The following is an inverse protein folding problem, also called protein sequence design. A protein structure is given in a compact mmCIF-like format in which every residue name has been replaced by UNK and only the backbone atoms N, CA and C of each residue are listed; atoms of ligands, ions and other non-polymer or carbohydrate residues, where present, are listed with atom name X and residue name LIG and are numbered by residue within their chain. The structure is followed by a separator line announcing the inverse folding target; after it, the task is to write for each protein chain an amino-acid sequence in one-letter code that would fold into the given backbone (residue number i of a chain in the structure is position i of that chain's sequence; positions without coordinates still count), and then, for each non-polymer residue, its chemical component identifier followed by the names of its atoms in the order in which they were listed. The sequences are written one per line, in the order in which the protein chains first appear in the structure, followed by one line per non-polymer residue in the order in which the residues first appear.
data_IF_100324472491
#
_entry.id   IF_100324472491
#
_cell.length_a   1.000
_cell.length_b   1.000
_cell.length_c   1.000
_cell.angle_alpha   90.00
_cell.angle_beta   90.00
_cell.angle_gamma   90.00
#
_symmetry.space_group_name_H-M   'P 1'
#
loop_
_entity.id
_entity.type
_entity.pdbx_description
1 polymer ?
#
# COMPACT_ATOMS: atom_id res chain seq x y z
N UNK A 1 -7.95 -4.51 11.46
CA UNK A 1 -8.02 -3.15 12.22
C UNK A 1 -7.77 -1.80 10.83
N UNK A 2 -8.29 -0.57 10.06
CA UNK A 2 -7.94 0.20 9.46
C UNK A 2 -6.66 0.75 10.24
N UNK A 3 -5.42 0.74 9.43
CA UNK A 3 -4.34 1.49 10.13
C UNK A 3 -4.59 2.93 9.43
N UNK A 4 -4.27 3.66 10.40
CA UNK A 4 -4.51 5.48 9.72
C UNK A 4 -2.79 5.25 9.39
N UNK A 5 -2.68 5.43 7.98
CA UNK A 5 -1.57 6.12 7.22
C UNK A 5 -1.80 7.42 6.83
N UNK A 6 -1.13 8.01 7.68
CA UNK A 6 -1.53 9.58 6.75
C UNK A 6 -0.68 9.99 5.44
N UNK A 7 -0.95 9.17 4.41
CA UNK A 7 -0.17 8.72 3.32
C UNK A 7 -1.02 9.29 2.13
N UNK A 8 0.04 10.00 1.48
CA UNK A 8 -0.88 10.34 -0.01
C UNK A 8 -0.43 9.14 -0.89
N UNK A 9 -1.35 9.44 -2.20
CA UNK A 9 -1.34 8.91 -3.19
C UNK A 9 0.26 8.92 -4.04
N UNK A 10 1.09 9.04 -4.43
CA UNK A 10 2.57 9.23 -5.29
C UNK A 10 1.69 9.61 -6.18
N UNK A 11 0.78 9.17 -6.98
CA UNK A 11 0.68 9.77 -8.00
C UNK A 11 -0.37 10.97 -8.22
N UNK A 12 -2.16 11.01 -7.47
CA UNK A 12 -2.85 12.04 -7.38
C UNK A 12 -2.78 12.69 -6.33
N UNK A 13 -1.92 12.05 -5.13
CA UNK A 13 -2.41 12.70 -3.71
C UNK A 13 -3.22 12.73 -2.74
N UNK A 14 -4.35 11.89 -3.49
CA UNK A 14 -5.42 11.40 -2.56
C UNK A 14 -4.52 11.10 -1.28
N UNK A 15 -5.75 11.04 -0.37
CA UNK A 15 -5.83 10.39 0.98
C UNK A 15 -6.74 9.27 0.97
N UNK A 16 -7.36 8.86 -0.25
CA UNK A 16 -8.19 7.90 0.14
C UNK A 16 -7.28 6.43 -0.53
N UNK A 17 -6.36 6.20 0.21
CA UNK A 17 -6.03 4.79 0.45
C UNK A 17 -6.28 3.45 0.79
N UNK A 18 -6.30 2.24 0.14
CA UNK A 18 -6.69 0.94 1.44
C UNK A 18 -5.26 0.45 1.35
N UNK A 19 -5.07 0.17 2.67
CA UNK A 19 -3.59 -0.22 3.48
C UNK A 19 -3.99 -1.42 3.68
N UNK A 20 -3.07 -1.86 2.99
CA UNK A 20 -2.84 -3.53 3.00
C UNK A 20 -1.75 -4.01 4.28
N UNK A 21 -1.70 -5.09 5.18
CA UNK A 21 -0.38 -5.72 5.48
C UNK A 21 0.18 -6.70 4.64
N UNK A 22 0.82 -6.76 4.31
CA UNK A 22 1.40 -7.83 3.23
C UNK A 22 2.42 -8.78 4.00
N UNK A 23 2.38 -8.99 5.36
CA UNK A 23 3.63 -9.80 5.40
C UNK A 23 3.20 -9.81 7.26
N UNK A 24 3.94 -10.71 8.01
CA UNK A 24 3.69 -11.11 9.89
C UNK A 24 4.37 -9.27 10.33
N UNK A 25 4.60 -9.13 11.42
CA UNK A 25 5.13 -8.21 11.87
C UNK A 25 6.57 -9.20 12.80
N UNK A 26 7.28 -8.30 12.35
CA UNK A 26 8.95 -8.57 12.10
C UNK A 26 9.27 -8.71 13.18
N UNK A 27 10.14 -9.09 13.70
CA UNK A 27 11.03 -8.99 15.19
C UNK A 27 11.67 -7.58 15.51
N UNK A 28 11.49 -6.54 14.63
CA UNK A 28 11.87 -5.31 14.98
C UNK A 28 10.73 -4.53 15.07
N UNK A 29 9.55 -5.38 14.74
CA UNK A 29 8.54 -4.56 14.95
C UNK A 29 7.87 -3.70 13.45
N UNK A 30 8.29 -3.85 12.73
CA UNK A 30 8.15 -3.19 11.13
C UNK A 30 7.47 -4.42 10.42
N UNK A 31 6.39 -4.07 9.43
CA UNK A 31 5.45 -4.87 9.15
C UNK A 31 5.40 -4.37 7.66
N UNK A 32 5.52 -5.04 6.39
CA UNK A 32 5.36 -4.83 5.08
C UNK A 32 4.04 -3.68 5.03
N UNK A 33 3.71 -3.34 4.36
CA UNK A 33 2.60 -2.49 4.41
C UNK A 33 2.04 -1.90 2.76
N UNK A 34 1.49 -2.12 1.84
CA UNK A 34 1.41 -1.43 0.33
C UNK A 34 -0.39 -0.70 0.70
N UNK A 35 -0.09 0.36 -0.03
CA UNK A 35 -1.20 1.14 -0.22
C UNK A 35 -1.83 0.91 -1.53
N UNK A 36 -3.25 0.83 -1.47
CA UNK A 36 -3.77 1.20 -3.01
C UNK A 36 -4.40 2.31 -2.84
N UNK A 37 -4.10 2.92 -3.99
CA UNK A 37 -5.46 4.60 -3.89
C UNK A 37 -6.81 4.43 -4.71
N UNK A 38 -7.82 4.44 -4.23
CA UNK A 38 -9.07 3.81 -4.79
C UNK A 38 -9.49 4.87 -6.13
N UNK A 39 -9.05 6.27 -5.94
CA UNK A 39 -9.52 7.33 -7.07
C UNK A 39 -8.25 6.75 -8.75
N UNK A 40 -6.69 6.55 -8.28
CA UNK A 40 -6.09 6.24 -9.43
C UNK A 40 -5.62 4.61 -9.57
N UNK A 41 -6.01 3.53 -8.73
CA UNK A 41 -5.94 2.44 -8.76
C UNK A 41 -4.39 2.21 -9.25
N UNK A 42 -3.67 3.63 -8.22
CA UNK A 42 -2.04 2.93 -7.97
C UNK A 42 -2.03 1.57 -6.59
N UNK A 43 -1.10 0.72 -7.20
CA UNK A 43 -0.39 0.31 -5.91
C UNK A 43 0.62 0.25 -5.74
N UNK A 44 0.94 0.96 -4.27
CA UNK A 44 2.81 1.53 -4.00
C UNK A 44 3.09 0.53 -2.83
N UNK A 45 4.44 0.75 -2.56
CA UNK A 45 4.75 0.61 -1.05
C UNK A 45 4.90 1.50 -0.04
N UNK A 46 4.72 1.41 1.24
CA UNK A 46 4.58 2.18 1.89
C UNK A 46 6.19 2.81 2.50
N UNK A 47 6.45 2.08 2.70
CA UNK A 47 8.31 2.27 3.15
C UNK A 47 9.04 2.90 1.59
N UNK A 48 8.83 2.33 0.40
CA UNK A 48 9.77 2.81 -0.36
C UNK A 48 9.45 3.15 -1.70
N UNK A 49 7.81 4.07 -1.49
CA UNK A 49 7.06 4.11 -2.34
C UNK A 49 6.99 3.69 -3.81
N UNK A 50 7.66 2.12 -3.86
CA UNK A 50 7.44 1.72 -5.43
C UNK A 50 6.40 1.29 -5.86
N UNK A 51 5.77 1.66 -6.93
CA UNK A 51 4.32 1.12 -7.46
C UNK A 51 4.62 -0.23 -8.42
N UNK A 52 3.86 -0.69 -7.86
CA UNK A 52 3.58 -2.15 -8.91
C UNK A 52 1.99 -2.11 -9.27
N UNK A 53 2.03 -2.88 -10.46
CA UNK A 53 1.11 -3.29 -10.87
C UNK A 53 0.49 -4.10 -10.97
N UNK A 54 1.18 -5.36 -10.07
CA UNK A 54 0.69 -6.48 -9.62
C UNK A 54 1.60 -6.99 -8.34
N UNK A 55 0.70 -7.31 -7.56
CA UNK A 55 1.87 -7.67 -5.88
C UNK A 55 0.72 -8.86 -5.78
N UNK A 56 1.78 -9.67 -5.78
CA UNK A 56 1.74 -11.54 -5.49
C UNK A 56 1.45 -11.74 -3.89
N UNK A 57 1.82 -10.19 -3.34
CA UNK A 57 1.56 -10.44 -1.74
C UNK A 57 0.18 -10.25 -1.36
N UNK A 58 -0.61 -8.99 -2.28
CA UNK A 58 -2.20 -8.49 -1.93
C UNK A 58 -2.76 -8.73 -2.81
N UNK A 59 -2.43 -9.88 -4.19
CA UNK A 59 -3.55 -10.41 -4.86
C UNK A 59 -4.43 -9.39 -5.93
N UNK A 60 -2.67 -8.03 -5.72
CA UNK A 60 -3.59 -6.81 -6.46
C UNK A 60 -2.86 -6.96 -7.61
N UNK A 61 -4.11 -6.23 -8.87
CA UNK A 61 -3.87 -6.36 -10.19
C UNK A 61 -3.94 -5.08 -10.78
N UNK A 62 -3.67 -4.42 -11.09
CA UNK A 62 -4.28 -3.60 -12.10
C UNK A 62 -4.47 -3.86 -13.68
N UNK A 63 -6.06 -3.67 -13.58
CA UNK A 63 -5.99 -4.29 -15.27
C UNK A 63 -6.17 -2.57 -16.11
#
# INVERSE_FOLDING_TARGET
MKIECGCHCIKCKSTDLESNRIGEIEKDGYFDMHHTCNQCKIHFDHLDGEIFSKCQKCDYISS
#
